data_IF_661428630765
#
_entry.id   IF_661428630765
#
_cell.length_a   1.000
_cell.length_b   1.000
_cell.length_c   1.000
_cell.angle_alpha   90.00
_cell.angle_beta   90.00
_cell.angle_gamma   90.00
#
_symmetry.space_group_name_H-M   'P 1'
#
loop_
_entity.id
_entity.type
_entity.pdbx_description
1 polymer ?
#
# COMPACT_ATOMS: atom_id res chain seq x y z
N UNK A 1 0.91 -17.74 -19.04
CA UNK A 1 0.20 -16.91 -18.32
C UNK A 1 -0.20 -17.88 -16.76
N UNK A 2 -0.63 -19.16 -16.84
CA UNK A 2 -1.18 -19.86 -15.94
C UNK A 2 0.39 -19.88 -14.57
N UNK A 3 1.41 -19.94 -15.17
CA UNK A 3 2.55 -20.24 -14.14
C UNK A 3 2.40 -18.75 -13.88
N UNK A 4 2.35 -17.69 -13.90
CA UNK A 4 2.61 -15.84 -13.13
C UNK A 4 1.67 -16.10 -12.89
N UNK A 5 0.48 -16.49 -12.75
CA UNK A 5 -0.52 -16.05 -11.56
C UNK A 5 -0.65 -16.97 -10.29
N UNK A 6 -0.26 -18.16 -10.55
CA UNK A 6 0.04 -18.99 -9.52
C UNK A 6 1.23 -18.75 -8.75
N UNK A 7 2.24 -17.89 -9.26
CA UNK A 7 3.25 -16.80 -8.71
C UNK A 7 2.52 -15.76 -7.41
N UNK A 8 1.68 -15.03 -7.60
CA UNK A 8 0.94 -14.05 -7.38
C UNK A 8 0.48 -14.75 -6.11
N UNK A 9 -0.42 -16.00 -6.56
CA UNK A 9 -1.61 -16.54 -5.53
C UNK A 9 -0.45 -16.79 -4.15
N UNK A 10 0.96 -17.61 -4.43
CA UNK A 10 2.13 -17.91 -3.84
C UNK A 10 2.23 -17.04 -2.89
N UNK A 11 2.75 -15.27 -3.38
CA UNK A 11 2.77 -14.39 -2.61
C UNK A 11 1.77 -13.89 -1.95
N UNK A 12 0.87 -13.95 -2.05
CA UNK A 12 -0.61 -14.02 -0.94
C UNK A 12 -0.45 -14.63 0.09
N UNK A 13 -0.46 -16.02 -0.06
CA UNK A 13 -0.30 -16.82 0.87
C UNK A 13 1.08 -16.59 1.59
N UNK A 14 2.09 -15.99 1.21
CA UNK A 14 3.23 -15.84 2.38
C UNK A 14 2.63 -14.93 3.13
N UNK A 15 2.28 -13.59 2.09
CA UNK A 15 2.03 -12.54 3.20
C UNK A 15 0.97 -12.60 4.27
N UNK A 16 0.40 -13.55 3.56
CA UNK A 16 -1.07 -14.17 4.97
C UNK A 16 -0.64 -15.20 6.24
N UNK A 17 0.69 -16.01 5.69
CA UNK A 17 1.16 -17.00 6.30
C UNK A 17 1.62 -16.01 7.70
N UNK A 18 2.27 -14.51 7.79
CA UNK A 18 3.00 -13.52 8.63
C UNK A 18 1.89 -12.67 9.40
N UNK A 19 0.35 -13.50 10.14
CA UNK A 19 -0.79 -13.13 10.48
C UNK A 19 -0.42 -11.97 11.34
N UNK A 20 0.79 -11.92 12.31
CA UNK A 20 1.54 -11.03 13.00
C UNK A 20 1.62 -9.21 12.09
N UNK A 21 2.38 -9.76 11.47
CA UNK A 21 2.73 -8.22 10.42
C UNK A 21 1.24 -8.22 9.48
N UNK A 22 0.58 -9.27 9.23
CA UNK A 22 -0.82 -8.95 8.03
C UNK A 22 -1.27 -7.72 9.24
N UNK A 23 -1.78 -8.21 10.25
CA UNK A 23 -2.47 -7.35 11.47
C UNK A 23 -2.24 -5.78 11.66
N UNK A 24 -0.47 -6.15 11.96
CA UNK A 24 -0.05 -4.41 12.32
C UNK A 24 -0.12 -4.08 11.18
N UNK A 25 0.06 -4.11 9.83
CA UNK A 25 -0.06 -3.50 8.79
C UNK A 25 -1.16 -2.87 8.67
N UNK A 26 -2.43 -3.61 8.39
CA UNK A 26 -4.23 -2.80 8.65
C UNK A 26 -3.64 -1.53 10.05
N UNK A 27 -3.55 -2.23 11.20
CA UNK A 27 -3.38 -1.13 12.30
C UNK A 27 -3.09 -0.07 12.41
N UNK A 28 -1.90 -0.26 11.70
CA UNK A 28 -0.55 1.02 11.26
C UNK A 28 -1.47 1.69 10.46
N UNK A 29 -1.98 1.36 9.44
CA UNK A 29 -2.53 2.07 8.74
C UNK A 29 -3.96 3.01 8.90
N UNK A 30 -4.50 2.16 9.92
CA UNK A 30 -6.00 3.22 10.32
C UNK A 30 -5.11 4.08 11.47
N UNK A 31 -4.23 3.99 12.12
CA UNK A 31 -3.52 4.82 13.48
C UNK A 31 -3.37 6.04 12.85
N UNK A 32 -2.24 5.80 11.45
CA UNK A 32 -1.98 7.01 10.71
C UNK A 32 -3.02 7.70 9.60
N UNK A 33 -4.09 7.10 9.71
CA UNK A 33 -5.17 7.85 9.30
C UNK A 33 -5.82 8.71 10.39
N UNK A 34 -5.90 8.11 11.75
CA UNK A 34 -6.42 8.97 12.74
C UNK A 34 -5.74 10.19 12.84
N UNK A 35 -4.17 9.58 13.11
CA UNK A 35 -3.49 10.95 13.62
C UNK A 35 -3.97 11.94 12.53
N UNK A 36 -3.22 11.66 11.40
CA UNK A 36 -3.58 12.96 9.91
C UNK A 36 -4.80 13.65 10.32
N UNK A 37 -6.06 12.99 10.88
CA UNK A 37 -7.42 13.53 10.79
C UNK A 37 -7.03 14.47 12.27
N UNK A 38 -7.07 13.90 13.07
CA UNK A 38 -7.02 14.55 14.43
C UNK A 38 -5.78 16.09 14.08
N UNK A 39 -4.85 15.87 13.69
CA UNK A 39 -3.96 16.88 13.44
C UNK A 39 -4.27 18.20 12.74
N UNK A 40 -5.47 17.41 11.29
CA UNK A 40 -5.58 18.80 10.48
C UNK A 40 -6.90 19.12 10.82
N UNK A 41 -7.99 18.57 12.27
CA UNK A 41 -9.01 19.14 12.92
C UNK A 41 -8.18 20.30 13.56
N UNK A 42 -6.94 19.81 14.55
CA UNK A 42 -6.48 21.07 15.71
C UNK A 42 -6.27 22.13 14.13
N UNK A 43 -5.77 22.15 13.57
CA UNK A 43 -5.36 23.33 12.41
C UNK A 43 -6.56 23.66 11.98
N UNK A 44 -7.80 23.61 11.64
CA UNK A 44 -8.92 23.78 11.43
C UNK A 44 -9.71 24.37 12.48
N UNK A 45 -9.47 24.25 13.74
CA UNK A 45 -10.50 24.55 14.78
C UNK A 45 -10.51 26.50 14.62
N UNK A 46 -9.55 26.88 14.20
CA UNK A 46 -9.18 28.23 13.74
C UNK A 46 -9.21 28.93 12.61
N UNK A 47 -9.70 28.19 11.85
CA UNK A 47 -9.44 28.26 10.57
C UNK A 47 -10.93 27.65 9.79
N UNK A 48 -11.90 28.46 9.16
CA UNK A 48 -12.63 27.94 8.57
C UNK A 48 -12.01 27.52 6.97
N UNK A 49 -10.77 28.34 6.22
CA UNK A 49 -10.28 27.81 5.06
C UNK A 49 -8.85 28.28 5.54
N UNK A 50 -7.94 27.15 4.82
CA UNK A 50 -6.46 27.52 4.79
C UNK A 50 -6.44 27.96 3.31
N UNK A 51 -6.30 29.06 2.91
CA UNK A 51 -5.96 29.71 1.53
C UNK A 51 -6.85 29.35 0.54
N UNK A 52 -7.79 29.27 1.12
CA UNK A 52 -9.55 28.95 0.18
C UNK A 52 -9.60 27.48 0.47
N UNK A 53 -9.04 26.64 0.79
CA UNK A 53 -9.01 25.20 0.83
C UNK A 53 -10.20 24.63 1.83
N UNK A 54 -11.44 24.49 1.67
CA UNK A 54 -12.21 23.93 3.45
C UNK A 54 -11.41 22.63 3.51
N UNK A 55 -11.27 21.97 4.73
CA UNK A 55 -11.01 21.03 5.75
C UNK A 55 -11.96 19.99 4.88
N UNK A 56 -12.78 19.70 4.04
CA UNK A 56 -12.98 18.46 3.41
C UNK A 56 -12.17 17.89 2.10
N UNK A 57 -11.77 18.99 1.71
CA UNK A 57 -11.19 19.01 0.29
C UNK A 57 -9.64 19.03 0.73
N UNK A 58 -9.16 19.20 2.07
CA UNK A 58 -7.82 18.69 2.16
C UNK A 58 -7.73 17.49 2.86
N UNK A 59 -8.38 16.78 3.50
CA UNK A 59 -8.69 15.71 4.40
C UNK A 59 -8.39 14.42 3.06
N UNK A 60 -9.92 14.83 1.37
CA UNK A 60 -9.70 13.86 1.10
C UNK A 60 -8.60 13.86 0.16
N UNK A 61 -7.91 15.03 -0.06
CA UNK A 61 -6.89 14.84 -1.10
C UNK A 61 -5.54 14.29 0.01
N UNK A 62 -4.96 14.47 1.12
CA UNK A 62 -4.15 13.61 2.21
C UNK A 62 -4.66 11.69 2.10
N UNK A 63 -5.76 11.78 1.99
CA UNK A 63 -6.27 10.22 2.16
C UNK A 63 -6.08 9.67 0.46
N UNK A 64 -6.49 10.40 -0.72
CA UNK A 64 -5.87 9.96 -1.41
C UNK A 64 -4.67 9.68 -1.65
N UNK A 65 -3.74 10.92 -1.08
CA UNK A 65 -2.47 10.73 -1.12
C UNK A 65 -1.62 9.22 -0.85
N UNK A 66 -2.07 9.22 0.80
CA UNK A 66 -1.78 8.26 1.55
C UNK A 66 -2.29 6.81 0.70
N UNK A 67 -3.40 6.83 0.29
CA UNK A 67 -3.58 5.76 -0.70
C UNK A 67 -2.74 5.60 -1.77
N UNK A 68 -2.53 6.18 -3.11
CA UNK A 68 -1.11 6.55 -3.86
C UNK A 68 -0.12 5.49 -3.59
N UNK A 69 0.57 6.76 -2.21
CA UNK A 69 1.49 5.94 -1.87
C UNK A 69 1.98 4.50 -1.30
N UNK A 70 0.70 3.81 -0.83
CA UNK A 70 0.94 2.75 -0.52
C UNK A 70 1.39 1.79 -1.78
N UNK A 71 0.93 2.12 -3.26
CA UNK A 71 1.49 1.43 -4.43
C UNK A 71 2.49 1.83 -4.70
N UNK A 72 3.22 2.93 -4.53
CA UNK A 72 4.12 4.16 -5.51
C UNK A 72 5.85 2.51 -5.26
N UNK A 73 5.95 2.05 -4.44
CA UNK A 73 6.65 1.39 -4.00
C UNK A 73 6.49 -0.05 -5.23
N UNK A 74 7.88 -0.29 -5.59
CA UNK A 74 7.68 -1.68 -6.48
C UNK A 74 9.20 -2.89 -5.99
N UNK A 75 9.05 -3.40 -7.25
CA UNK A 75 10.08 -4.42 -6.79
C UNK A 75 11.85 -4.38 -7.05
N UNK A 76 12.03 -3.21 -7.20
CA UNK A 76 13.00 -2.25 -7.69
C UNK A 76 14.00 -2.34 -6.70
N UNK A 77 14.05 -2.45 -5.49
CA UNK A 77 14.76 -2.60 -3.90
C UNK A 77 15.16 -4.08 -3.96
N UNK A 78 14.18 -4.84 -4.18
CA UNK A 78 14.95 -6.52 -4.08
C UNK A 78 15.67 -7.08 -5.65
N UNK A 79 15.29 -6.07 -6.67
CA UNK A 79 16.62 -6.41 -7.58
C UNK A 79 18.12 -5.83 -7.11
N UNK A 80 17.83 -4.27 -6.55
CA UNK A 80 19.06 -4.20 -6.50
C UNK A 80 20.09 -4.75 -5.84
N UNK A 81 19.46 -5.03 -4.56
CA UNK A 81 20.10 -6.21 -3.56
C UNK A 81 20.25 -7.72 -4.40
N UNK A 82 19.79 -8.27 -4.73
CA UNK A 82 19.68 -9.50 -5.60
C UNK A 82 21.49 -9.09 -6.54
N UNK A 83 21.37 -8.04 -7.27
CA UNK A 83 22.59 -7.43 -7.96
C UNK A 83 23.86 -7.34 -7.16
N UNK A 84 23.86 -6.98 -5.65
CA UNK A 84 24.44 -6.27 -5.39
C UNK A 84 25.18 -7.69 -3.98
N UNK A 85 24.42 -8.43 -4.11
CA UNK A 85 25.12 -9.93 -3.82
C UNK A 85 24.93 -10.81 -4.57
N UNK A 86 25.46 -10.78 -5.87
CA UNK A 86 25.31 -11.88 -6.68
C UNK A 86 24.34 -12.91 -7.03
N UNK A 87 23.51 -12.83 -6.01
CA UNK A 87 22.59 -14.06 -6.06
C UNK A 87 21.45 -14.05 -7.53
N UNK A 88 21.26 -12.71 -8.15
CA UNK A 88 21.08 -12.83 -9.17
C UNK A 88 20.93 -13.77 -10.65
N UNK A 89 22.45 -14.65 -10.24
CA UNK A 89 22.98 -15.42 -11.29
C UNK A 89 22.33 -16.60 -11.07
N UNK A 90 21.68 -16.79 -10.24
CA UNK A 90 21.12 -18.00 -9.65
C UNK A 90 19.78 -18.21 -10.17
N UNK A 91 18.78 -16.73 -10.44
CA UNK A 91 17.72 -16.32 -10.84
C UNK A 91 18.06 -16.53 -12.10
N UNK A 92 18.47 -15.70 -13.58
CA UNK A 92 18.79 -15.88 -14.53
C UNK A 92 18.85 -17.41 -14.79
N UNK A 93 19.63 -18.48 -14.37
CA UNK A 93 19.98 -19.64 -14.66
C UNK A 93 18.28 -20.39 -14.73
N UNK A 94 17.59 -20.32 -14.39
CA UNK A 94 16.59 -20.50 -14.42
C UNK A 94 15.70 -20.01 -15.33
N UNK A 95 14.75 -21.67 -16.06
CA UNK A 95 14.01 -21.22 -17.46
C UNK A 95 12.83 -20.49 -17.18
N UNK A 96 12.85 -19.08 -16.79
CA UNK A 96 11.74 -18.10 -16.51
C UNK A 96 12.39 -16.81 -16.61
N UNK A 97 11.76 -15.71 -17.15
CA UNK A 97 12.54 -14.63 -17.35
C UNK A 97 11.81 -13.82 -15.85
N UNK A 98 13.02 -13.45 -15.44
CA UNK A 98 12.97 -12.81 -13.92
C UNK A 98 12.25 -11.64 -13.56
N UNK A 99 11.79 -11.01 -14.67
CA UNK A 99 11.73 -10.22 -14.72
C UNK A 99 9.78 -9.73 -14.72
N UNK A 100 9.19 -10.79 -15.33
CA UNK A 100 8.00 -11.37 -15.72
C UNK A 100 7.76 -12.05 -14.23
N UNK A 101 8.53 -13.02 -13.05
CA UNK A 101 8.57 -13.49 -12.00
C UNK A 101 8.42 -12.15 -11.08
N UNK A 102 9.28 -11.34 -10.97
CA UNK A 102 9.21 -9.97 -10.09
C UNK A 102 7.62 -8.81 -10.30
N UNK A 103 7.38 -8.81 -11.40
CA UNK A 103 5.77 -8.21 -11.41
C UNK A 103 4.93 -9.03 -10.80
N UNK A 104 4.82 -10.58 -11.32
CA UNK A 104 3.49 -11.31 -10.66
C UNK A 104 3.75 -11.36 -9.29
N UNK A 105 4.94 -11.20 -8.88
CA UNK A 105 4.75 -10.98 -7.25
C UNK A 105 3.89 -9.70 -6.58
N UNK A 106 4.64 -8.97 -7.57
CA UNK A 106 4.25 -7.64 -7.30
C UNK A 106 2.89 -7.21 -7.41
N UNK A 107 2.12 -7.84 -8.16
CA UNK A 107 0.90 -7.82 -8.43
C UNK A 107 0.25 -8.54 -7.13
N UNK A 108 1.00 -9.66 -6.79
CA UNK A 108 0.34 -10.46 -5.90
C UNK A 108 0.41 -9.85 -4.55
N UNK A 109 1.23 -9.38 -3.87
CA UNK A 109 1.55 -8.47 -2.61
C UNK A 109 0.71 -6.91 -2.78
N UNK A 110 0.20 -6.74 -4.03
CA UNK A 110 -0.40 -5.28 -4.45
C UNK A 110 -1.85 -5.57 -3.94
N UNK A 111 -2.28 -6.59 -4.86
CA UNK A 111 -3.45 -7.29 -4.35
C UNK A 111 -3.67 -7.51 -2.58
N UNK A 112 -2.95 -7.97 -2.47
CA UNK A 112 -3.39 -8.21 -0.74
C UNK A 112 -3.44 -7.36 0.12
N UNK A 113 -2.43 -6.16 -0.32
CA UNK A 113 -2.32 -4.82 0.61
C UNK A 113 -3.64 -4.34 0.42
N UNK A 114 -4.28 -3.86 -0.98
CA UNK A 114 -5.75 -3.62 -1.08
C UNK A 114 -6.28 -4.04 -0.03
N UNK A 115 -7.05 -5.35 0.20
CA UNK A 115 -7.78 -5.67 1.11
C UNK A 115 -6.93 -5.56 2.67
N UNK A 116 -6.21 -5.76 2.70
CA UNK A 116 -5.51 -5.61 3.95
C UNK A 116 -5.69 -4.21 4.67
N UNK A 117 -5.48 -3.16 3.96
CA UNK A 117 -4.97 -1.87 4.24
C UNK A 117 -5.80 -0.70 3.41
N UNK A 118 -5.81 -0.98 2.04
CA UNK A 118 -6.78 0.14 1.81
C UNK A 118 -8.09 0.09 1.86
N UNK A 119 -9.03 -1.36 1.35
CA UNK A 119 -10.02 -1.39 2.16
C UNK A 119 -10.51 -0.92 3.34
N UNK A 120 -9.78 -1.04 4.59
CA UNK A 120 -10.20 -0.66 5.98
C UNK A 120 -10.00 0.65 5.58
N UNK A 121 -8.83 1.55 5.10
CA UNK A 121 -8.66 3.34 4.78
C UNK A 121 -10.22 3.70 4.41
N UNK A 122 -10.36 2.92 3.03
CA UNK A 122 -11.78 3.48 2.94
C UNK A 122 -12.48 3.69 3.31
N UNK A 123 -13.05 2.41 3.94
CA UNK A 123 -14.25 1.82 4.84
C UNK A 123 -14.43 3.19 6.04
N UNK A 124 -13.15 3.63 6.55
CA UNK A 124 -13.25 4.92 7.82
C UNK A 124 -13.50 6.04 7.35
N UNK A 125 -12.36 6.05 5.92
CA UNK A 125 -12.66 7.41 5.55
C UNK A 125 -14.10 7.81 4.44
N UNK A 126 -14.77 6.92 4.47
CA UNK A 126 -16.38 7.26 3.92
C UNK A 126 -17.09 7.10 4.88
N UNK A 127 -17.25 6.14 5.56
CA UNK A 127 -18.25 6.03 6.86
C UNK A 127 -18.05 6.76 7.77
N UNK A 128 -17.23 7.73 8.24
CA UNK A 128 -16.49 7.95 9.43
C UNK A 128 -16.28 9.70 8.98
N UNK A 129 -15.50 9.84 8.20
CA UNK A 129 -14.77 11.26 7.93
C UNK A 129 -16.28 11.56 6.75
N UNK A 130 -17.27 11.17 6.77
CA UNK A 130 -18.25 11.45 5.13
C UNK A 130 -17.49 12.59 3.92
N UNK A 131 -16.08 11.81 3.95
CA UNK A 131 -15.03 12.28 2.40
C UNK A 131 -15.82 11.69 1.20
N UNK A 132 -16.50 12.41 0.53
CA UNK A 132 -17.20 12.82 -1.00
C UNK A 132 -15.75 12.18 -1.56
N UNK A 133 -15.65 11.60 -2.31
CA UNK A 133 -14.49 11.04 -3.42
C UNK A 133 -14.63 11.37 -4.58
#
# INVERSE_FOLDING_TARGET
MVKYWELAKSQMKVDSAYTAWYWAETCSAILRLLITYYFWLAVYENNDSIKGIGFQSMLTYIVVAMIIEQYVSGVGDGLARQIKDGSIVLELLKPYHMLNKMIALDIGSKISSFFRATLPIIAIAFLFLSLSF
#
